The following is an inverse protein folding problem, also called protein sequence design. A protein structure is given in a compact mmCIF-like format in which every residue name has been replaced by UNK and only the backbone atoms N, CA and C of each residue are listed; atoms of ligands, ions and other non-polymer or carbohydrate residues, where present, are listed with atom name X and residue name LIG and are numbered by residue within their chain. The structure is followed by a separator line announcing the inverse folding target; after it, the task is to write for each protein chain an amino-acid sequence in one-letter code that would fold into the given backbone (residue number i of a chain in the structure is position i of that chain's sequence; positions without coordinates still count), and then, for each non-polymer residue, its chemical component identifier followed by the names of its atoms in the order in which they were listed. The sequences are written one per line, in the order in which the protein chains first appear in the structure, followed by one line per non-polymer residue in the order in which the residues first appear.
data_IF_145038225255
#
_entry.id   IF_145038225255
#
_cell.length_a   1.000
_cell.length_b   1.000
_cell.length_c   1.000
_cell.angle_alpha   90.00
_cell.angle_beta   90.00
_cell.angle_gamma   90.00
#
_symmetry.space_group_name_H-M   'P 1'
#
loop_
_entity.id
_entity.type
_entity.pdbx_description
1 polymer ?
#
# COMPACT_ATOMS: atom_id res chain seq x y z
N UNK A 1 -10.60 2.48 -14.00
CA UNK A 1 -9.24 3.09 -13.66
C UNK A 1 -8.82 1.95 -12.44
N UNK A 2 -7.44 1.78 -13.25
CA UNK A 2 -5.64 1.40 -11.74
C UNK A 2 -4.93 2.48 -11.20
N UNK A 3 -5.73 3.07 -10.08
CA UNK A 3 -4.65 3.63 -8.97
C UNK A 3 -3.56 3.01 -8.55
N UNK A 4 -2.13 3.85 -8.98
CA UNK A 4 -1.65 3.38 -7.99
C UNK A 4 -1.03 4.12 -6.58
N UNK A 5 -0.89 3.91 -6.40
CA UNK A 5 -0.32 4.42 -4.74
C UNK A 5 0.91 3.93 -4.31
N UNK A 6 1.86 4.37 -4.27
CA UNK A 6 3.62 4.81 -3.71
C UNK A 6 3.16 5.29 -2.10
N UNK A 7 3.34 4.76 -1.04
CA UNK A 7 3.67 5.33 0.21
C UNK A 7 4.42 5.11 0.59
N UNK A 8 5.55 5.77 0.90
CA UNK A 8 7.09 6.40 1.28
C UNK A 8 7.26 6.63 2.21
N UNK A 9 6.44 7.40 3.08
CA UNK A 9 6.01 8.59 4.34
C UNK A 9 5.07 7.36 4.96
N UNK A 10 5.14 7.39 6.55
CA UNK A 10 4.30 7.88 7.44
C UNK A 10 3.12 8.27 8.02
N UNK A 11 3.42 10.03 6.95
CA UNK A 11 2.62 10.89 7.59
C UNK A 11 1.61 11.17 6.87
N UNK A 12 0.80 10.34 5.85
CA UNK A 12 -0.25 10.50 5.06
C UNK A 12 -1.53 9.64 4.63
N UNK A 13 -1.74 8.64 6.24
CA UNK A 13 -2.42 7.63 6.53
C UNK A 13 -3.68 7.82 6.29
N UNK A 14 -4.38 8.81 6.72
CA UNK A 14 -5.48 9.38 6.27
C UNK A 14 -5.88 10.18 4.60
N UNK A 15 -4.81 10.41 4.11
CA UNK A 15 -4.96 10.62 2.75
C UNK A 15 -4.75 9.21 1.96
N UNK A 16 -4.22 8.21 2.25
CA UNK A 16 -4.06 7.29 1.89
C UNK A 16 -5.37 6.38 1.51
N UNK A 17 -5.96 6.25 3.17
CA UNK A 17 -7.53 5.54 3.53
C UNK A 17 -8.49 6.29 2.35
N UNK A 18 -8.39 7.92 2.47
CA UNK A 18 -9.30 8.57 2.49
C UNK A 18 -9.69 8.69 0.32
N UNK A 19 -8.05 8.18 0.31
CA UNK A 19 -8.11 8.05 -1.57
C UNK A 19 -9.20 6.30 -2.07
N UNK A 20 -8.32 5.73 -1.48
CA UNK A 20 -8.61 4.56 -1.52
C UNK A 20 -9.75 4.10 -1.80
N UNK A 21 -10.79 4.63 -0.51
CA UNK A 21 -12.37 4.40 -0.27
C UNK A 21 -12.40 5.50 -1.65
N UNK A 22 -12.25 6.76 -1.62
CA UNK A 22 -12.78 7.14 -3.02
C UNK A 22 -13.14 6.48 -4.44
N UNK A 23 -11.35 5.93 -4.78
CA UNK A 23 -11.32 5.05 -6.24
C UNK A 23 -12.60 3.95 -5.66
N UNK A 24 -12.35 3.41 -4.99
CA UNK A 24 -13.09 1.94 -4.54
C UNK A 24 -14.51 2.20 -4.90
N UNK A 25 -15.15 3.56 -4.04
CA UNK A 25 -16.11 4.18 -4.20
C UNK A 25 -16.77 4.51 -5.45
N UNK A 26 -16.20 4.86 -6.57
CA UNK A 26 -16.03 5.21 -8.09
C UNK A 26 -15.83 3.63 -9.21
N UNK A 27 -16.01 2.71 -8.58
CA UNK A 27 -15.94 1.40 -9.27
C UNK A 27 -14.03 0.97 -9.87
N UNK A 28 -12.93 2.02 -9.10
CA UNK A 28 -12.00 1.91 -9.56
C UNK A 28 -11.13 0.58 -8.91
N UNK A 29 -10.08 -0.06 -9.28
CA UNK A 29 -9.15 -0.71 -8.74
C UNK A 29 -7.83 0.31 -8.17
N UNK A 30 -7.49 -0.36 -6.73
CA UNK A 30 -6.15 0.51 -5.99
C UNK A 30 -4.88 -0.60 -5.95
N UNK A 31 -3.94 -0.26 -6.20
CA UNK A 31 -2.79 -1.19 -6.24
C UNK A 31 -2.44 0.01 -5.19
N UNK A 32 -1.33 -0.39 -3.92
CA UNK A 32 -0.64 0.07 -2.85
C UNK A 32 0.89 -0.67 -2.85
N UNK A 33 1.27 0.31 -2.60
CA UNK A 33 3.01 -0.16 -2.30
C UNK A 33 3.30 0.59 -1.26
N UNK A 34 3.97 -0.25 0.07
CA UNK A 34 4.63 0.84 0.78
C UNK A 34 5.80 0.52 1.18
N UNK A 35 6.85 1.73 0.93
CA UNK A 35 7.96 1.19 1.11
C UNK A 35 8.80 2.39 2.33
N UNK A 36 10.39 2.49 2.56
CA UNK A 36 10.46 3.43 3.17
C UNK A 36 10.06 3.38 4.83
N UNK A 37 10.10 4.37 5.05
CA UNK A 37 9.38 4.64 6.38
C UNK A 37 7.53 4.75 5.92
N UNK A 38 7.01 4.69 5.22
CA UNK A 38 5.77 4.15 4.61
C UNK A 38 5.07 3.09 5.29
N UNK A 39 6.47 1.95 5.28
CA UNK A 39 6.25 0.47 5.79
C UNK A 39 5.73 0.38 7.21
N UNK A 40 5.83 1.63 8.03
CA UNK A 40 5.37 1.74 9.63
C UNK A 40 3.81 1.68 9.66
N UNK A 41 3.19 2.01 8.46
CA UNK A 41 1.40 1.99 8.56
C UNK A 41 1.20 0.88 8.40
N UNK A 42 1.51 -0.59 7.86
CA UNK A 42 1.07 -1.82 8.66
C UNK A 42 0.78 -1.66 9.68
N UNK A 43 1.63 -1.58 10.76
CA UNK A 43 1.24 -1.62 12.12
C UNK A 43 -0.49 -1.04 12.12
N UNK A 44 -0.68 0.21 11.44
CA UNK A 44 -2.06 0.40 11.49
C UNK A 44 -2.86 -0.10 11.25
N UNK A 45 -4.66 -0.69 12.14
CA UNK A 45 -5.73 -1.59 11.66
C UNK A 45 -6.28 -0.69 10.43
N UNK A 46 -6.09 0.66 10.34
CA UNK A 46 -7.07 0.81 9.31
C UNK A 46 -5.93 1.65 8.06
N UNK A 47 -5.16 1.38 7.81
CA UNK A 47 -4.31 1.24 6.58
C UNK A 47 -4.45 -0.15 6.50
N UNK A 48 -4.03 -1.42 7.10
CA UNK A 48 -4.17 -2.99 6.83
C UNK A 48 -5.52 -3.48 6.71
N UNK A 49 -6.65 -2.29 6.82
CA UNK A 49 -8.29 -2.59 6.78
C UNK A 49 -8.38 -2.27 4.98
N UNK A 50 -7.86 -1.79 4.01
CA UNK A 50 -7.96 -1.36 2.77
C UNK A 50 -7.31 -2.89 2.25
N UNK A 51 -6.43 -3.49 2.44
CA UNK A 51 -6.43 -5.20 2.08
C UNK A 51 -7.68 -6.13 1.90
N UNK A 52 -8.54 -5.40 3.08
CA UNK A 52 -9.97 -6.46 2.55
C UNK A 52 -10.71 -6.07 1.56
N UNK A 53 -11.00 -4.41 1.23
CA UNK A 53 -11.60 -3.98 0.06
C UNK A 53 -11.53 -4.61 -0.78
N UNK A 54 -12.33 -4.98 -1.60
CA UNK A 54 -13.06 -5.43 -3.12
C UNK A 54 -12.03 -4.75 -4.10
N UNK A 55 -10.98 -5.23 -5.13
CA UNK A 55 -10.43 -4.55 -5.86
C UNK A 55 -8.94 -3.69 -5.36
N UNK A 56 -8.74 -3.64 -4.26
CA UNK A 56 -7.66 -3.16 -3.37
C UNK A 56 -6.38 -4.67 -3.37
N UNK A 57 -5.29 -4.05 -3.89
CA UNK A 57 -4.47 -5.32 -3.60
C UNK A 57 -2.92 -4.41 -3.23
N UNK A 58 -2.28 -4.77 -2.30
CA UNK A 58 -1.19 -4.23 -1.21
C UNK A 58 -0.27 -4.78 -1.29
N UNK A 59 1.04 -4.73 -1.17
CA UNK A 59 2.67 -5.26 -0.61
C UNK A 59 2.94 -3.99 -0.14
N UNK A 60 3.90 -4.32 0.87
CA UNK A 60 4.98 -4.04 1.72
C UNK A 60 6.85 -4.57 0.82
N UNK A 61 7.17 -3.59 0.90
CA UNK A 61 8.92 -4.02 0.86
C UNK A 61 9.61 -3.99 2.07
N UNK A 62 9.77 -5.44 1.87
CA UNK A 62 10.67 -6.38 2.86
C UNK A 62 11.64 -5.55 3.58
N UNK A 63 12.70 -5.55 2.71
CA UNK A 63 14.16 -4.80 3.00
C UNK A 63 13.37 -3.58 3.64
N UNK A 64 12.88 -2.57 3.43
CA UNK A 64 12.57 -1.56 4.29
C UNK A 64 11.79 -1.78 5.59
N UNK A 65 10.47 -2.56 5.66
CA UNK A 65 10.48 -3.02 6.86
C UNK A 65 11.59 -3.02 7.62
N UNK A 66 12.29 -4.26 7.28
CA UNK A 66 13.42 -4.98 8.10
C UNK A 66 14.22 -3.63 8.63
N UNK A 67 14.69 -3.13 7.83
CA UNK A 67 15.51 -1.99 7.89
C UNK A 67 14.74 -0.86 9.31
N UNK A 68 13.38 -0.26 9.40
CA UNK A 68 12.51 -0.02 9.86
C UNK A 68 11.90 -0.46 11.17
N UNK A 69 12.97 -1.38 11.28
CA UNK A 69 11.98 -2.53 12.82
C UNK A 69 10.73 -3.17 12.62
N UNK A 70 9.33 -3.14 11.46
CA UNK A 70 8.39 -3.23 11.59
C UNK A 70 8.09 -4.51 11.66
N UNK A 71 6.96 -5.69 12.41
CA UNK A 71 6.88 -6.43 12.76
C UNK A 71 6.12 -7.09 11.60
N UNK A 72 7.00 -8.10 10.46
CA UNK A 72 6.74 -8.34 8.99
C UNK A 72 6.10 -9.66 9.76
N UNK A 73 5.58 -10.41 11.18
CA UNK A 73 5.12 -11.69 11.19
C UNK A 73 3.44 -11.27 11.87
N UNK A 74 3.24 -10.02 11.83
CA UNK A 74 1.70 -9.44 12.34
C UNK A 74 1.07 -8.82 11.52
N UNK A 75 2.30 -8.28 9.85
CA UNK A 75 1.33 -8.05 8.76
C UNK A 75 0.15 -8.93 8.01
N UNK A 76 -1.47 -8.73 8.03
CA UNK A 76 -2.15 -9.72 7.30
C UNK A 76 -1.46 -10.82 6.37
N UNK A 77 -1.94 -11.62 5.85
CA UNK A 77 -1.49 -12.25 4.70
C UNK A 77 -2.29 -11.46 3.40
N UNK A 78 -3.29 -11.19 3.65
CA UNK A 78 -3.83 -10.34 2.48
C UNK A 78 -2.80 -9.18 2.17
N UNK A 79 -1.62 -8.57 2.62
CA UNK A 79 -0.78 -7.81 2.17
C UNK A 79 0.53 -8.45 1.57
N UNK A 80 1.38 -8.83 0.51
CA UNK A 80 2.22 -9.27 0.42
C UNK A 80 3.76 -8.93 0.62
N UNK A 81 4.47 -9.21 1.56
CA UNK A 81 5.79 -9.15 1.80
C UNK A 81 6.43 -9.32 0.50
N UNK A 82 7.19 -8.15 0.17
CA UNK A 82 7.54 -7.92 -1.62
C UNK A 82 8.70 -7.53 -1.74
N UNK A 83 9.10 -7.20 -2.70
CA UNK A 83 10.23 -6.12 -3.37
C UNK A 83 9.97 -4.84 -3.96
N UNK A 84 11.10 -4.75 -4.86
CA UNK A 84 11.07 -3.40 -5.98
C UNK A 84 10.87 -3.61 -7.29
N UNK A 85 10.31 -5.05 -7.05
CA UNK A 85 9.63 -5.98 -8.33
C UNK A 85 8.30 -5.48 -8.28
N UNK A 86 7.59 -5.76 -7.18
CA UNK A 86 6.51 -4.57 -6.59
C UNK A 86 6.21 -3.86 -6.95
N UNK A 87 6.88 -2.67 -6.61
CA UNK A 87 6.73 -1.17 -7.17
C UNK A 87 6.66 -1.41 -8.67
N UNK A 88 7.78 -1.79 -9.10
CA UNK A 88 7.87 -1.80 -10.90
C UNK A 88 6.57 -2.52 -11.47
N UNK A 89 5.88 -3.67 -11.09
CA UNK A 89 4.75 -3.92 -11.20
C UNK A 89 3.66 -2.88 -11.24
N UNK A 90 3.57 -2.32 -10.20
CA UNK A 90 2.67 -1.37 -9.50
C UNK A 90 2.48 -0.10 -10.47
N UNK A 91 3.62 0.36 -11.18
CA UNK A 91 4.24 1.19 -11.63
C UNK A 91 3.83 0.95 -12.99
N UNK A 92 3.72 0.04 -13.77
CA UNK A 92 3.67 -0.34 -14.85
C UNK A 92 1.96 -0.81 -15.09
N UNK A 93 1.04 -1.04 -14.24
CA UNK A 93 -0.18 -1.84 -14.33
C UNK A 93 -0.89 -0.38 -14.12
N UNK A 94 -0.71 0.36 -13.18
CA UNK A 94 -1.12 1.71 -12.72
C UNK A 94 -1.68 2.75 -14.09
N UNK A 95 -2.89 2.62 -14.42
CA UNK A 95 -3.11 4.18 -15.03
C UNK A 95 -2.41 5.46 -15.02
N UNK A 96 -2.61 5.78 -13.04
CA UNK A 96 -2.02 6.88 -12.53
C UNK A 96 -1.36 6.32 -10.91
N UNK A 97 -0.18 7.60 -11.19
CA UNK A 97 0.33 7.10 -9.55
C UNK A 97 -0.08 8.10 -8.99
N UNK A 98 0.01 8.48 -7.28
CA UNK A 98 0.39 9.23 -6.54
C UNK A 98 1.13 8.67 -5.58
N UNK A 99 2.26 9.75 -5.06
CA UNK A 99 2.95 9.62 -4.29
C UNK A 99 2.88 9.71 -2.63
N UNK A 100 2.86 9.30 -1.53
CA UNK A 100 2.19 10.07 -0.51
C UNK A 100 3.68 9.65 0.68
#
# INVERSE_FOLDING_TARGET
MKLGILVNTDKHLQDVVGLTNAAVSKGHEVIIFAMDEGTRLVEDPSYTGLSKLPGVSMSVCDYSALEYHVKIEAIPETIKCGSQFNNAVMTKEADRIVIL
#
